data_IF_745464473177
#
_entry.id   IF_745464473177
#
_cell.length_a   1.000
_cell.length_b   1.000
_cell.length_c   1.000
_cell.angle_alpha   90.00
_cell.angle_beta   90.00
_cell.angle_gamma   90.00
#
_symmetry.space_group_name_H-M   'P 1'
#
loop_
_entity.id
_entity.type
_entity.pdbx_description
1 polymer ?
#
# COMPACT_ATOMS: atom_id res chain seq x y z
N UNK A 1 -13.63 8.57 -15.07
CA UNK A 1 -13.85 8.06 -13.76
C UNK A 1 -14.31 9.57 -12.94
N UNK A 2 -13.94 10.45 -12.52
CA UNK A 2 -14.10 11.87 -12.30
C UNK A 2 -15.24 12.60 -12.69
N UNK A 3 -15.26 12.05 -14.39
CA UNK A 3 -16.47 13.30 -14.96
C UNK A 3 -17.58 12.42 -14.97
N UNK A 4 -18.19 11.47 -14.54
CA UNK A 4 -18.90 10.44 -14.46
C UNK A 4 -20.01 10.18 -13.22
N UNK A 5 -18.68 9.57 -12.13
CA UNK A 5 -19.17 9.93 -10.97
C UNK A 5 -18.83 11.44 -10.33
N UNK A 6 -19.16 11.43 -9.11
CA UNK A 6 -19.47 12.68 -8.23
C UNK A 6 -18.28 12.54 -7.36
N UNK A 7 -17.02 12.14 -8.17
CA UNK A 7 -15.39 12.02 -6.81
C UNK A 7 -14.99 13.49 -7.34
N UNK A 8 -14.28 13.39 -5.91
CA UNK A 8 -13.14 14.87 -5.91
C UNK A 8 -12.25 14.47 -7.15
N UNK A 9 -11.62 15.77 -7.51
CA UNK A 9 -10.72 15.33 -8.72
C UNK A 9 -9.42 15.42 -7.58
N UNK A 10 -8.63 15.23 -8.49
CA UNK A 10 -6.84 15.20 -8.00
C UNK A 10 -6.56 13.76 -7.10
N UNK A 11 -5.45 13.91 -6.20
CA UNK A 11 -4.82 12.78 -6.19
C UNK A 11 -5.19 12.91 -4.18
N UNK A 12 -5.74 14.04 -3.84
CA UNK A 12 -5.72 13.96 -2.43
C UNK A 12 -7.13 12.96 -1.54
N UNK A 13 -7.93 12.72 -2.19
CA UNK A 13 -9.16 12.07 -2.12
C UNK A 13 -9.31 10.31 -2.81
N UNK A 14 -8.00 10.32 -3.24
CA UNK A 14 -7.73 9.10 -4.04
C UNK A 14 -7.25 7.84 -3.28
N UNK A 15 -7.39 6.67 -3.66
CA UNK A 15 -6.72 5.51 -2.90
C UNK A 15 -6.57 4.25 -4.53
N UNK A 16 -5.36 3.61 -4.14
CA UNK A 16 -5.11 2.09 -4.42
C UNK A 16 -5.55 0.99 -3.61
N UNK A 17 -6.02 0.08 -4.01
CA UNK A 17 -6.12 -1.00 -3.21
C UNK A 17 -5.91 -2.35 -4.00
N UNK A 18 -4.27 -3.12 -3.79
CA UNK A 18 -3.94 -4.03 -4.41
C UNK A 18 -4.48 -5.23 -3.66
N UNK A 19 -4.58 -6.54 -3.97
CA UNK A 19 -5.15 -7.75 -3.73
C UNK A 19 -4.71 -8.68 -4.78
N UNK A 20 -3.74 -9.35 -3.83
CA UNK A 20 -3.14 -10.77 -4.54
C UNK A 20 -3.27 -10.62 -6.19
N UNK A 21 -2.37 -9.71 -6.44
CA UNK A 21 -1.64 -9.73 -7.61
C UNK A 21 -0.43 -8.80 -7.94
N UNK A 22 0.34 -8.37 -9.15
CA UNK A 22 1.23 -8.03 -9.68
C UNK A 22 1.83 -6.98 -7.74
N UNK A 23 2.53 -6.98 -7.25
CA UNK A 23 3.00 -6.18 -6.10
C UNK A 23 3.79 -5.23 -6.82
N UNK A 24 4.78 -5.62 -7.11
CA UNK A 24 6.05 -4.84 -8.02
C UNK A 24 5.60 -3.84 -9.00
N UNK A 25 4.73 -4.01 -10.07
CA UNK A 25 4.42 -2.72 -11.35
C UNK A 25 3.52 -2.15 -10.72
N UNK A 26 2.32 -2.32 -9.29
CA UNK A 26 1.33 -1.52 -9.21
C UNK A 26 2.53 -0.93 -8.40
N UNK A 27 2.86 -1.31 -7.46
CA UNK A 27 3.60 -0.61 -6.14
C UNK A 27 4.82 0.08 -6.90
N UNK A 28 5.16 0.20 -8.52
CA UNK A 28 6.69 0.99 -9.16
C UNK A 28 5.52 1.85 -9.84
N UNK A 29 4.17 1.79 -10.31
CA UNK A 29 3.33 3.06 -11.00
C UNK A 29 2.99 3.58 -9.69
N UNK A 30 2.27 3.05 -8.62
CA UNK A 30 2.36 4.01 -7.56
C UNK A 30 3.02 4.96 -7.10
N UNK A 31 4.21 4.85 -7.31
CA UNK A 31 5.12 5.62 -6.68
C UNK A 31 5.35 6.65 -7.57
N UNK A 32 5.31 6.12 -9.10
CA UNK A 32 6.17 7.28 -10.02
C UNK A 32 4.96 7.94 -10.34
N UNK A 33 3.77 7.71 -10.04
CA UNK A 33 2.70 8.59 -10.94
C UNK A 33 1.93 9.58 -9.61
N UNK A 34 2.29 9.26 -8.24
CA UNK A 34 1.94 9.83 -7.41
C UNK A 34 0.17 10.26 -7.44
N UNK A 35 -0.63 9.90 -8.36
CA UNK A 35 -1.68 10.05 -8.38
C UNK A 35 -2.61 9.80 -7.11
N UNK A 36 -2.64 8.85 -5.97
CA UNK A 36 -3.18 8.77 -5.03
C UNK A 36 -2.50 9.28 -3.43
N UNK A 37 -3.08 9.26 -2.62
CA UNK A 37 -2.63 9.92 -1.28
C UNK A 37 -2.59 8.00 -0.14
N UNK A 38 -3.37 7.18 -0.90
CA UNK A 38 -3.12 6.01 0.55
C UNK A 38 -3.06 4.99 -0.70
N UNK A 39 -2.06 4.16 -0.54
CA UNK A 39 -1.84 2.89 -1.17
C UNK A 39 -2.66 1.91 -0.36
N UNK A 40 -3.19 1.12 -0.36
CA UNK A 40 -3.55 -0.42 0.29
C UNK A 40 -3.08 -1.63 -0.28
N UNK A 41 -1.84 -2.24 0.41
CA UNK A 41 -1.40 -3.49 -0.33
C UNK A 41 -1.85 -4.73 0.84
N UNK A 42 -2.72 -5.32 0.30
CA UNK A 42 -3.44 -6.54 1.13
C UNK A 42 -2.92 -7.95 0.15
N UNK A 43 -2.32 -8.41 1.20
CA UNK A 43 -1.57 -9.83 0.47
C UNK A 43 -0.99 -9.35 -0.81
N UNK A 44 -0.14 -8.55 -1.05
CA UNK A 44 0.34 -8.36 -2.52
C UNK A 44 2.15 -8.98 -2.48
N UNK A 45 1.94 -9.26 -3.34
CA UNK A 45 3.09 -10.08 -4.34
C UNK A 45 4.10 -9.33 -4.85
N UNK A 46 4.83 -8.57 -3.58
CA UNK A 46 6.01 -8.26 -3.81
C UNK A 46 7.06 -9.09 -3.57
N UNK A 47 8.02 -9.03 -4.38
CA UNK A 47 8.97 -9.86 -4.79
C UNK A 47 10.17 -8.81 -4.86
N UNK A 48 10.53 -7.99 -5.07
CA UNK A 48 11.86 -6.80 -4.44
C UNK A 48 12.14 -6.87 -3.54
N UNK A 49 13.47 -6.66 -2.90
CA UNK A 49 14.61 -6.64 -2.31
C UNK A 49 14.36 -5.88 -1.89
N UNK A 50 14.93 -5.33 -0.62
CA UNK A 50 15.29 -4.12 0.07
C UNK A 50 15.91 -3.12 -0.97
N UNK A 51 17.29 -3.45 -1.58
CA UNK A 51 18.25 -2.99 -2.35
C UNK A 51 17.51 -2.64 -3.59
N UNK A 52 16.00 -3.13 -3.91
CA UNK A 52 15.60 -2.85 -4.91
C UNK A 52 14.39 -2.20 -4.64
N UNK A 53 13.65 -1.87 -3.42
CA UNK A 53 12.78 -1.10 -2.93
C UNK A 53 13.59 0.29 -2.41
N UNK A 54 14.83 0.26 -2.29
CA UNK A 54 16.08 1.38 -1.98
C UNK A 54 16.10 2.54 -3.56
N UNK A 55 16.30 1.63 -4.51
CA UNK A 55 16.43 2.40 -5.98
C UNK A 55 14.91 2.64 -6.47
N UNK A 56 14.03 2.02 -5.96
CA UNK A 56 12.70 2.60 -6.54
C UNK A 56 12.17 3.84 -6.20
N UNK A 57 13.28 4.04 -4.66
CA UNK A 57 11.75 4.86 -3.48
C UNK A 57 12.90 6.54 -3.62
N UNK A 58 14.43 6.15 -3.74
CA UNK A 58 15.62 7.09 -3.48
C UNK A 58 15.38 8.04 -3.98
N UNK A 59 15.27 8.39 -5.45
CA UNK A 59 14.39 9.98 -5.88
C UNK A 59 13.13 10.68 -5.62
N UNK A 60 12.55 9.58 -4.94
CA UNK A 60 10.58 9.65 -4.65
C UNK A 60 10.42 10.96 -3.42
N UNK A 61 11.45 11.71 -3.38
CA UNK A 61 11.15 12.63 -2.00
C UNK A 61 10.02 12.71 -1.29
N UNK A 62 8.88 13.20 -2.59
CA UNK A 62 8.06 13.92 -2.15
C UNK A 62 7.17 12.59 -2.31
N UNK A 63 7.26 11.84 -2.19
CA UNK A 63 6.33 10.02 -1.72
C UNK A 63 6.10 10.38 0.00
N UNK A 64 7.39 9.93 0.96
CA UNK A 64 7.50 10.34 1.70
C UNK A 64 6.50 11.01 2.27
N UNK A 65 6.58 12.45 2.05
CA UNK A 65 5.44 13.14 2.39
C UNK A 65 3.81 13.07 2.14
N UNK A 66 3.65 13.17 1.08
CA UNK A 66 2.52 12.82 0.02
C UNK A 66 1.63 11.07 0.14
N UNK A 67 1.95 10.41 0.29
CA UNK A 67 1.69 9.45 0.54
C UNK A 67 1.56 8.24 1.66
N UNK A 68 0.50 7.30 1.75
CA UNK A 68 -0.02 7.05 3.14
C UNK A 68 0.03 5.27 2.83
N UNK A 69 0.78 4.58 3.46
CA UNK A 69 0.65 2.55 2.88
C UNK A 69 0.29 2.30 3.92
N UNK A 70 -0.66 1.41 3.48
CA UNK A 70 -1.32 0.60 4.63
C UNK A 70 -1.22 -1.15 4.09
N UNK A 71 -0.26 -1.40 4.71
CA UNK A 71 0.49 -3.15 4.43
C UNK A 71 0.02 -4.00 5.08
N UNK A 72 -0.74 -5.19 4.52
CA UNK A 72 -1.68 -6.04 5.17
C UNK A 72 -1.64 -7.53 4.64
N UNK A 73 -0.56 -8.53 5.46
CA UNK A 73 -0.20 -9.93 4.94
C UNK A 73 -0.47 -11.11 5.88
N UNK A 74 -0.66 -12.07 5.73
CA UNK A 74 -0.49 -13.36 6.60
C UNK A 74 1.05 -13.28 7.09
N UNK A 75 1.01 -14.06 8.01
CA UNK A 75 2.37 -14.19 8.70
C UNK A 75 2.88 -15.18 7.80
N UNK A 76 2.35 -15.88 7.08
CA UNK A 76 3.11 -17.19 6.17
C UNK A 76 2.64 -17.01 4.64
N UNK A 77 3.26 -17.54 3.75
CA UNK A 77 3.38 -17.52 2.52
C UNK A 77 4.05 -16.56 1.62
N UNK A 78 4.18 -16.83 -0.27
CA UNK A 78 5.09 -16.17 -0.44
C UNK A 78 4.69 -14.64 -0.58
N UNK A 79 3.42 -14.00 -0.37
CA UNK A 79 3.43 -12.39 -0.03
C UNK A 79 4.06 -11.93 1.21
N UNK A 80 4.29 -12.78 2.53
CA UNK A 80 5.35 -12.33 3.94
C UNK A 80 6.66 -11.69 3.73
N UNK A 81 6.82 -12.10 2.61
CA UNK A 81 8.61 -11.69 2.93
C UNK A 81 9.37 -10.34 2.05
N UNK A 82 8.20 -10.00 1.15
CA UNK A 82 8.62 -8.89 0.20
C UNK A 82 7.76 -7.55 1.36
N UNK A 83 6.18 -8.13 1.27
CA UNK A 83 5.43 -6.64 2.73
C UNK A 83 6.40 -6.87 3.94
N UNK A 84 7.04 -7.36 4.39
CA UNK A 84 7.99 -7.24 5.45
C UNK A 84 9.21 -6.74 4.62
N UNK A 85 10.23 -7.09 3.95
CA UNK A 85 10.98 -5.81 2.97
C UNK A 85 10.58 -4.23 2.91
N UNK A 86 9.39 -4.29 2.19
CA UNK A 86 8.78 -2.85 2.61
C UNK A 86 8.73 -1.96 3.54
N UNK A 87 8.14 -2.83 4.92
CA UNK A 87 8.02 -2.63 5.84
C UNK A 87 9.33 -1.91 6.68
N UNK A 88 10.16 -2.80 6.23
CA UNK A 88 11.76 -2.54 7.45
C UNK A 88 12.39 -1.29 6.34
N UNK A 89 12.18 -0.95 5.21
CA UNK A 89 12.71 -0.40 4.17
C UNK A 89 11.76 0.97 4.97
N UNK A 90 10.83 1.15 4.36
CA UNK A 90 9.60 2.49 4.75
C UNK A 90 9.96 2.95 6.34
N UNK A 91 10.39 2.50 7.27
CA UNK A 91 10.16 2.36 8.76
C UNK A 91 11.80 2.93 8.60
N UNK A 92 12.61 2.58 8.53
CA UNK A 92 13.88 2.99 8.86
C UNK A 92 14.55 4.57 7.57
N UNK A 93 13.56 4.68 6.64
CA UNK A 93 13.30 5.36 6.15
C UNK A 93 12.62 6.30 6.29
N UNK A 94 11.70 6.91 6.71
CA UNK A 94 10.88 7.57 7.81
C UNK A 94 9.63 7.69 6.45
N UNK A 95 8.98 6.80 5.98
CA UNK A 95 8.10 6.90 5.09
C UNK A 95 6.73 6.41 5.28
N UNK A 96 5.71 7.34 5.57
CA UNK A 96 4.22 7.02 6.10
C UNK A 96 3.70 6.07 5.61
N UNK A 97 3.43 4.58 6.70
CA UNK A 97 2.90 3.55 6.48
C UNK A 97 2.61 3.09 7.59
N UNK A 98 1.25 2.17 7.83
CA UNK A 98 1.27 0.90 8.65
C UNK A 98 0.80 -0.42 8.44
N UNK A 99 1.81 -1.25 8.91
CA UNK A 99 1.93 -2.94 8.90
C UNK A 99 1.54 -3.56 9.76
N UNK A 100 0.31 -4.39 9.07
CA UNK A 100 -0.19 -5.29 9.72
C UNK A 100 -0.28 -6.82 9.63
N UNK A 101 -0.17 -7.75 10.22
CA UNK A 101 0.52 -9.08 10.57
C UNK A 101 -1.29 -9.61 10.73
N UNK A 102 -1.60 -11.00 10.49
CA UNK A 102 -2.91 -11.19 10.57
C UNK A 102 -2.56 -12.65 10.23
N UNK A 103 -3.51 -13.36 11.24
CA UNK A 103 -3.92 -14.99 11.27
C UNK A 103 -4.62 -16.10 10.87
N UNK A 104 -5.60 -15.18 9.67
CA UNK A 104 -6.78 -15.65 8.69
C UNK A 104 -6.41 -16.54 7.98
N UNK A 105 -6.68 -17.79 8.11
CA UNK A 105 -6.33 -19.19 7.24
C UNK A 105 -7.07 -19.13 6.22
N UNK A 106 -8.24 -18.35 5.59
CA UNK A 106 -8.94 -18.38 4.26
C UNK A 106 -8.66 -16.95 3.53
N UNK A 107 -8.39 -16.91 2.46
CA UNK A 107 -7.65 -15.56 1.39
C UNK A 107 -9.48 -14.61 1.76
N UNK A 108 -10.01 -15.16 1.02
CA UNK A 108 -11.91 -14.31 0.90
C UNK A 108 -12.04 -13.68 2.62
N UNK A 109 -11.59 -14.70 3.68
CA UNK A 109 -12.15 -14.03 4.59
C UNK A 109 -10.97 -12.70 5.49
N UNK A 110 -9.48 -13.44 4.76
CA UNK A 110 -8.38 -12.28 5.29
C UNK A 110 -9.31 -11.12 4.76
N UNK A 111 -9.32 -11.14 3.29
CA UNK A 111 -9.39 -9.97 2.76
C UNK A 111 -11.12 -9.25 3.37
N UNK A 112 -11.99 -9.93 3.33
CA UNK A 112 -13.35 -9.62 4.10
C UNK A 112 -13.17 -8.43 5.57
N UNK A 113 -12.30 -9.40 6.41
CA UNK A 113 -12.17 -9.10 7.89
C UNK A 113 -11.29 -8.23 7.38
N UNK A 114 -10.23 -7.58 6.63
CA UNK A 114 -8.85 -6.58 6.01
C UNK A 114 -10.04 -5.26 5.85
N UNK A 115 -11.11 -5.61 5.05
CA UNK A 115 -11.66 -4.34 5.11
C UNK A 115 -12.09 -3.32 5.19
N UNK A 116 -12.68 -3.83 7.14
CA UNK A 116 -12.97 -1.92 7.01
C UNK A 116 -11.85 -1.85 8.10
N UNK A 117 -10.62 -2.55 8.62
CA UNK A 117 -9.42 -1.97 9.16
C UNK A 117 -8.74 -0.93 7.84
N UNK A 118 -8.77 -0.86 6.13
CA UNK A 118 -8.46 -0.27 5.27
C UNK A 118 -9.30 0.88 4.96
N UNK A 119 -10.68 0.26 4.81
CA UNK A 119 -11.41 1.62 4.95
C UNK A 119 -11.30 2.72 5.55
N UNK A 120 -10.91 2.17 6.99
CA UNK A 120 -11.17 3.28 8.33
C UNK A 120 -9.30 3.51 8.04
N UNK A 121 -8.51 3.11 7.87
CA UNK A 121 -6.98 4.16 7.21
C UNK A 121 -7.31 4.97 5.93
N UNK A 122 -8.22 4.66 5.09
CA UNK A 122 -8.11 5.46 3.52
C UNK A 122 -8.65 6.85 4.12
N UNK A 123 -9.94 6.55 4.76
CA UNK A 123 -10.63 7.56 5.06
C UNK A 123 -10.20 8.68 6.49
N UNK A 124 -9.16 8.08 7.28
CA UNK A 124 -8.44 9.17 8.01
C UNK A 124 -7.57 9.58 7.36
N UNK A 125 -7.05 9.52 6.37
CA UNK A 125 -5.96 9.61 6.17
C UNK A 125 -6.25 10.54 5.01
N UNK A 126 -7.30 10.15 4.22
CA UNK A 126 -8.05 11.59 3.61
C UNK A 126 -7.92 12.99 4.90
N UNK A 127 -8.35 12.65 5.71
CA UNK A 127 -8.96 14.03 6.46
C UNK A 127 -8.09 14.72 7.58
N UNK A 128 -6.62 13.63 7.86
CA UNK A 128 -5.41 14.19 8.25
C UNK A 128 -4.18 14.07 7.31
#
# INVERSE_FOLDING_TARGET
MEKTGRARPGWRFRSLWVYHCAGDDVVKQAFDSLQFTVGVLTVADIKLKENEIAVMLTEKSNIKDRMWLYIDTPPTGESYPGNGYMHVYLRENGYKHEYRVRTNKNTFEFLKSGFMPAMKYISKKFHN
#
